data_IF_077615902968
#
_entry.id   IF_077615902968
#
_cell.length_a   1.000
_cell.length_b   1.000
_cell.length_c   1.000
_cell.angle_alpha   90.00
_cell.angle_beta   90.00
_cell.angle_gamma   90.00
#
_symmetry.space_group_name_H-M   'P 1'
#
loop_
_entity.id
_entity.type
_entity.pdbx_description
1 polymer ?
#
# COMPACT_ATOMS: atom_id res chain seq x y z
N UNK A 1 -37.51 -15.74 -10.49
CA UNK A 1 -36.99 -14.52 -10.55
C UNK A 1 -36.62 -14.31 -9.16
N UNK A 2 -34.76 -14.42 -8.92
CA UNK A 2 -34.14 -14.35 -7.49
C UNK A 2 -33.98 -13.04 -6.97
N UNK A 3 -34.54 -12.99 -5.91
CA UNK A 3 -34.47 -11.82 -4.99
C UNK A 3 -33.23 -11.34 -5.06
N UNK A 4 -32.78 -10.03 -5.59
CA UNK A 4 -31.11 -9.33 -5.72
C UNK A 4 -31.40 -8.85 -4.04
N UNK A 5 -29.87 -9.44 -3.67
CA UNK A 5 -29.81 -8.86 -2.07
C UNK A 5 -28.94 -8.24 -1.77
N UNK A 6 -29.35 -7.25 -1.00
CA UNK A 6 -28.98 -5.74 -0.66
C UNK A 6 -27.91 -5.47 0.02
N UNK A 7 -26.99 -6.79 -0.01
CA UNK A 7 -25.65 -7.02 0.91
C UNK A 7 -24.40 -6.31 -0.08
N UNK A 8 -24.52 -6.08 -1.30
CA UNK A 8 -23.72 -5.59 -1.91
C UNK A 8 -22.89 -3.97 -1.14
N UNK A 9 -22.42 -4.35 -0.21
CA UNK A 9 -21.06 -3.30 0.20
C UNK A 9 -20.69 -2.35 -0.99
N UNK A 10 -20.70 -1.32 -1.29
CA UNK A 10 -20.26 -0.43 -2.19
C UNK A 10 -19.07 -0.68 -2.70
N UNK A 11 -18.74 -1.54 -3.70
CA UNK A 11 -17.22 -1.99 -4.28
C UNK A 11 -16.57 -0.64 -4.30
N UNK A 12 -15.59 -0.16 -3.23
CA UNK A 12 -15.13 1.30 -3.87
C UNK A 12 -13.60 0.35 -4.81
N UNK A 13 -14.08 0.33 -5.86
CA UNK A 13 -13.16 0.30 -6.61
C UNK A 13 -12.44 1.67 -6.37
N UNK A 14 -10.85 1.35 -5.91
CA UNK A 14 -9.88 2.27 -6.16
C UNK A 14 -9.86 3.49 -7.73
N UNK A 15 -10.00 4.32 -7.68
CA UNK A 15 -9.93 5.65 -8.56
C UNK A 15 -8.93 6.15 -7.89
N UNK A 16 -8.12 6.69 -9.74
CA UNK A 16 -7.31 7.88 -9.35
C UNK A 16 -7.64 8.90 -9.20
N UNK A 17 -7.60 9.98 -8.06
CA UNK A 17 -7.77 11.45 -8.09
C UNK A 17 -8.24 12.28 -9.88
N UNK A 18 -8.90 12.57 -9.42
CA UNK A 18 -9.44 13.79 -10.84
C UNK A 18 -8.24 14.90 -10.51
N UNK A 19 -7.02 14.68 -11.68
CA UNK A 19 -6.63 15.82 -11.87
C UNK A 19 -6.81 17.34 -12.52
N UNK A 20 -6.16 18.58 -12.21
CA UNK A 20 -6.89 19.49 -13.09
C UNK A 20 -6.65 19.40 -14.03
N UNK A 21 -7.01 19.66 -15.41
CA UNK A 21 -6.76 20.42 -16.40
C UNK A 21 -5.44 20.71 -16.90
N UNK A 22 -4.45 19.58 -17.77
CA UNK A 22 -3.20 19.61 -17.48
C UNK A 22 -1.93 19.10 -16.41
N UNK A 23 -2.74 18.93 -15.62
CA UNK A 23 -1.77 18.36 -14.50
C UNK A 23 -1.99 16.21 -14.71
N UNK A 24 -1.16 15.61 -14.93
CA UNK A 24 -0.80 14.16 -15.31
C UNK A 24 -0.67 13.42 -13.90
N UNK A 25 -1.50 12.79 -13.46
CA UNK A 25 -1.32 11.61 -12.24
C UNK A 25 0.67 11.83 -12.43
N UNK A 26 1.10 12.04 -11.18
CA UNK A 26 2.21 11.55 -10.77
C UNK A 26 2.81 10.31 -10.69
N UNK A 27 3.64 9.76 -11.69
CA UNK A 27 3.84 8.18 -11.67
C UNK A 27 5.11 8.66 -11.37
N UNK A 28 5.96 7.20 -10.99
CA UNK A 28 7.29 7.53 -10.90
C UNK A 28 7.89 7.81 -12.08
N UNK A 29 7.45 6.88 -13.20
CA UNK A 29 8.16 7.95 -14.48
C UNK A 29 8.16 9.14 -14.81
N UNK A 30 7.02 9.59 -14.20
CA UNK A 30 7.26 11.30 -14.07
C UNK A 30 7.83 12.55 -13.14
N UNK A 31 8.10 11.71 -12.01
CA UNK A 31 9.05 12.45 -10.85
C UNK A 31 10.24 13.30 -11.62
N UNK A 32 10.89 13.68 -10.49
CA UNK A 32 11.82 14.73 -11.18
C UNK A 32 13.20 14.02 -10.37
N UNK A 33 12.89 12.96 -9.95
CA UNK A 33 13.85 11.94 -9.48
C UNK A 33 13.26 10.94 -9.40
N UNK A 34 14.53 10.22 -10.43
CA UNK A 34 14.07 8.75 -10.94
C UNK A 34 14.08 7.60 -8.90
N UNK A 35 13.63 7.06 -9.20
CA UNK A 35 13.62 5.84 -7.53
C UNK A 35 12.86 6.04 -6.46
N UNK A 36 12.52 5.16 -6.00
CA UNK A 36 12.24 5.93 -4.68
C UNK A 36 13.76 6.07 -3.66
N UNK A 37 13.65 7.49 -3.14
CA UNK A 37 14.47 6.96 -2.23
C UNK A 37 14.54 6.07 -1.41
N UNK A 38 15.02 4.59 -1.47
CA UNK A 38 14.84 3.35 -0.82
C UNK A 38 14.95 4.14 0.73
N UNK A 39 13.65 3.71 1.49
CA UNK A 39 13.69 4.18 2.43
C UNK A 39 14.86 3.77 3.53
N UNK A 40 15.96 2.62 2.87
CA UNK A 40 16.90 2.21 3.77
C UNK A 40 18.07 2.93 3.22
N UNK A 41 18.22 4.14 2.55
CA UNK A 41 18.88 5.32 2.18
C UNK A 41 20.21 4.45 1.59
N UNK A 42 21.43 4.58 1.77
CA UNK A 42 22.53 3.99 2.06
C UNK A 42 23.29 2.65 1.80
N UNK A 43 21.68 1.58 2.36
CA UNK A 43 21.80 -0.02 2.60
C UNK A 43 22.13 -0.46 1.26
N UNK A 44 23.36 -1.28 1.09
CA UNK A 44 23.93 -2.03 0.17
C UNK A 44 23.64 -3.20 0.16
N UNK A 45 22.80 -4.53 -0.49
CA UNK A 45 22.65 -5.49 -0.31
C UNK A 45 23.45 -6.34 -1.21
N UNK A 46 23.64 -7.65 -0.42
CA UNK A 46 22.62 -8.27 0.28
C UNK A 46 23.52 -7.84 1.93
N UNK A 47 22.22 -7.58 2.88
CA UNK A 47 22.60 -7.79 3.95
C UNK A 47 22.92 -8.83 4.63
N UNK A 48 23.81 -8.90 5.76
CA UNK A 48 24.45 -10.69 6.69
C UNK A 48 22.66 -10.40 7.66
N UNK A 49 22.34 -9.26 8.13
CA UNK A 49 21.33 -9.79 9.14
C UNK A 49 20.64 -8.57 8.53
N UNK A 50 19.07 -8.78 9.33
CA UNK A 50 17.62 -7.88 9.42
C UNK A 50 17.11 -7.04 10.34
N UNK A 51 16.99 -5.94 10.76
CA UNK A 51 15.99 -5.59 11.96
C UNK A 51 15.04 -6.43 12.07
N UNK A 52 14.66 -7.53 11.44
CA UNK A 52 13.03 -8.37 11.90
C UNK A 52 13.12 -9.01 12.96
N UNK A 53 11.71 -8.22 13.77
CA UNK A 53 11.35 -8.84 14.84
C UNK A 53 10.49 -9.98 14.49
N UNK A 54 10.12 -10.92 15.08
CA UNK A 54 8.80 -12.05 14.75
C UNK A 54 7.75 -11.57 15.82
N UNK A 55 6.83 -11.18 15.22
CA UNK A 55 5.68 -11.08 16.35
C UNK A 55 5.22 -12.36 17.14
N UNK A 56 4.94 -12.08 18.56
CA UNK A 56 4.52 -13.11 19.11
C UNK A 56 2.86 -12.95 19.17
N UNK A 57 2.24 -13.88 19.54
CA UNK A 57 0.07 -13.72 19.57
C UNK A 57 0.56 -13.90 21.15
N UNK A 58 -0.24 -12.58 21.96
CA UNK A 58 -0.94 -13.04 23.25
C UNK A 58 -2.45 -13.67 23.05
N UNK A 59 -2.74 -14.56 23.45
CA UNK A 59 -4.48 -15.55 23.32
C UNK A 59 -4.53 -14.66 24.69
N UNK A 60 -6.01 -13.79 24.44
CA UNK A 60 -6.56 -13.18 25.75
C UNK A 60 -7.09 -14.44 26.21
N UNK A 61 -6.90 -14.48 27.57
CA UNK A 61 -7.43 -15.25 28.53
C UNK A 61 -8.47 -14.83 29.14
N UNK A 62 -9.84 -15.99 29.22
CA UNK A 62 -11.16 -15.32 30.04
C UNK A 62 -10.76 -15.41 30.95
N UNK A 63 -11.38 -14.18 31.67
CA UNK A 63 -11.33 -14.49 33.63
C UNK A 63 -12.67 -14.45 33.88
#
# INVERSE_FOLDING_TARGET
>A
MAKADKRKRKRIDPSWPETREGEHPVSELAADRQGALSPFGDVTFPLEQVPYEHPETEINKSS
#
